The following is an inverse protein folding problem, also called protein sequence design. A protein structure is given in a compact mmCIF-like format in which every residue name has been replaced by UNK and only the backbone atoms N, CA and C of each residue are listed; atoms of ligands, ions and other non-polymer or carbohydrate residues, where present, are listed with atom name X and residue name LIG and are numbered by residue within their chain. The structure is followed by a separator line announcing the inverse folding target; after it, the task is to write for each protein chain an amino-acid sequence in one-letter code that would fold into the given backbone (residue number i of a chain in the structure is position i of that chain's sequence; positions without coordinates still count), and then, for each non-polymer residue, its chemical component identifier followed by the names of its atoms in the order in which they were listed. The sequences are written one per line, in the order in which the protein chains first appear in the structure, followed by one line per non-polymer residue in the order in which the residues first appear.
data_IF_158007672939
#
_entry.id   IF_158007672939
#
_cell.length_a   1.000
_cell.length_b   1.000
_cell.length_c   1.000
_cell.angle_alpha   90.00
_cell.angle_beta   90.00
_cell.angle_gamma   90.00
#
_symmetry.space_group_name_H-M   'P 1'
#
loop_
_entity.id
_entity.type
_entity.pdbx_description
1 polymer ?
#
# COMPACT_ATOMS: atom_id res chain seq x y z
N UNK A 1 -4.18 -0.25 -8.24
CA UNK A 1 -2.97 -0.18 -9.43
C UNK A 1 -2.21 0.54 -7.99
N UNK A 2 -0.93 -0.42 -7.89
CA UNK A 2 -0.01 -0.18 -7.15
C UNK A 2 0.83 1.28 -7.65
N UNK A 3 0.54 2.42 -6.82
CA UNK A 3 1.34 3.59 -6.86
C UNK A 3 2.74 3.30 -6.86
N UNK A 4 2.95 3.17 -5.37
CA UNK A 4 4.36 3.12 -4.82
C UNK A 4 4.44 1.98 -3.74
N UNK A 5 5.63 1.37 -3.45
CA UNK A 5 5.74 0.16 -2.54
C UNK A 5 7.05 0.49 -1.99
N UNK A 6 6.80 0.51 -0.76
CA UNK A 6 8.55 0.08 0.02
C UNK A 6 8.49 -1.10 0.74
N UNK A 7 9.73 -1.83 1.11
CA UNK A 7 9.67 -3.38 1.88
C UNK A 7 10.69 -2.86 2.97
N UNK A 8 10.50 -3.02 3.83
CA UNK A 8 11.82 -2.99 5.22
C UNK A 8 11.57 -3.83 5.97
N UNK A 9 12.42 -4.29 6.99
CA UNK A 9 12.87 -5.19 7.55
C UNK A 9 11.71 -5.09 8.47
N UNK A 10 11.37 -6.17 9.31
CA UNK A 10 9.99 -6.92 10.01
C UNK A 10 10.13 -6.33 11.55
N UNK A 11 11.12 -5.62 11.39
CA UNK A 11 11.46 -4.77 13.12
C UNK A 11 11.19 -3.21 13.09
N UNK A 12 10.91 -2.62 11.99
CA UNK A 12 10.43 -1.26 11.69
C UNK A 12 8.63 -1.33 11.69
N UNK A 13 7.90 -0.83 11.79
CA UNK A 13 6.87 -0.25 12.55
C UNK A 13 6.11 -0.14 10.90
N UNK A 14 5.28 -0.45 10.43
CA UNK A 14 4.50 0.02 9.45
C UNK A 14 4.45 1.30 9.32
N UNK A 15 4.19 2.21 10.56
CA UNK A 15 3.93 3.34 10.44
C UNK A 15 5.37 4.56 10.42
N UNK A 16 6.23 3.82 11.37
CA UNK A 16 7.81 4.54 10.92
C UNK A 16 8.01 4.04 9.00
N UNK A 17 7.56 3.47 8.45
CA UNK A 17 7.65 3.10 7.22
C UNK A 17 6.69 3.97 6.40
N UNK A 18 5.85 4.41 7.00
CA UNK A 18 5.11 5.43 5.76
C UNK A 18 5.51 6.77 5.46
N UNK A 19 6.15 7.43 6.43
CA UNK A 19 7.02 9.14 5.28
C UNK A 19 8.14 8.54 4.57
N UNK A 20 8.59 7.59 4.17
CA UNK A 20 9.48 7.65 3.18
C UNK A 20 8.28 6.72 1.80
N UNK A 21 7.48 6.25 1.93
CA UNK A 21 6.25 5.84 1.30
C UNK A 21 5.59 7.26 0.21
N UNK A 22 4.90 7.80 1.34
CA UNK A 22 4.02 9.46 1.27
C UNK A 22 5.24 10.13 0.46
N UNK A 23 6.61 10.40 0.75
CA UNK A 23 7.79 11.53 0.18
C UNK A 23 7.67 10.89 -1.39
N UNK A 24 8.41 9.37 -1.73
CA UNK A 24 8.27 8.89 -2.92
C UNK A 24 6.81 8.91 -3.76
N UNK A 25 5.78 8.84 -3.29
CA UNK A 25 4.28 8.65 -3.46
C UNK A 25 4.32 10.17 -4.37
N UNK A 26 4.30 11.14 -3.08
CA UNK A 26 4.01 12.68 -3.54
C UNK A 26 5.02 13.40 -4.72
N UNK A 27 6.26 12.64 -4.76
CA UNK A 27 7.40 12.82 -5.91
C UNK A 27 6.78 12.45 -7.44
N UNK A 28 6.55 11.19 -7.46
CA UNK A 28 5.36 10.56 -8.72
C UNK A 28 4.22 10.48 -8.85
N UNK A 29 3.55 10.82 -7.89
CA UNK A 29 2.05 11.24 -8.18
C UNK A 29 1.30 12.25 -7.40
N UNK A 30 1.99 14.16 -7.81
CA UNK A 30 1.51 15.25 -7.28
C UNK A 30 -0.25 15.36 -6.93
N UNK A 31 -0.84 14.92 -7.93
CA UNK A 31 -2.19 14.81 -8.05
C UNK A 31 -3.01 13.77 -7.30
N UNK A 32 -2.32 13.33 -6.34
CA UNK A 32 -3.25 12.38 -5.27
C UNK A 32 -3.54 13.40 -3.91
N UNK A 33 -4.49 13.23 -3.47
CA UNK A 33 -5.10 14.23 -2.57
C UNK A 33 -5.18 13.90 -1.01
N UNK A 34 -5.56 12.14 -1.23
CA UNK A 34 -6.36 11.85 -0.27
C UNK A 34 -5.76 10.47 0.27
N UNK A 35 -5.61 10.46 1.42
CA UNK A 35 -4.62 8.84 1.95
C UNK A 35 -5.93 8.24 2.92
N UNK A 36 -6.13 7.18 2.80
CA UNK A 36 -6.69 6.55 3.48
C UNK A 36 -6.20 5.46 4.59
N UNK A 37 -5.68 5.13 5.36
CA UNK A 37 -5.05 4.39 6.13
C UNK A 37 -6.35 3.48 7.54
N UNK A 38 -5.55 2.61 7.99
CA UNK A 38 -5.94 1.74 9.16
C UNK A 38 -5.63 2.31 10.56
N UNK A 39 -6.16 1.99 11.21
CA UNK A 39 -6.09 2.18 12.68
C UNK A 39 -4.38 2.09 13.57
N UNK A 40 -3.71 1.75 12.46
CA UNK A 40 -2.39 1.38 12.88
C UNK A 40 -1.70 2.45 12.58
N UNK A 41 -2.23 3.24 11.51
CA UNK A 41 -1.50 4.94 11.26
C UNK A 41 -2.28 5.72 11.79
N UNK A 42 -2.71 6.06 12.92
CA UNK A 42 -3.05 7.43 13.56
C UNK A 42 -1.88 7.74 14.80
N UNK A 43 -2.28 8.68 15.15
CA UNK A 43 -1.92 9.33 16.10
C UNK A 43 -0.68 10.30 15.99
N UNK A 44 -0.26 11.06 16.76
CA UNK A 44 0.30 12.54 16.33
C UNK A 44 1.96 12.47 15.63
N UNK A 45 2.35 10.92 15.74
CA UNK A 45 3.86 10.88 14.74
C UNK A 45 3.27 10.97 13.69
N UNK A 46 2.31 9.71 13.10
CA UNK A 46 2.10 9.66 11.67
C UNK A 46 1.23 11.45 10.92
N UNK A 47 0.60 11.98 11.96
CA UNK A 47 -0.08 13.20 11.34
C UNK A 47 1.11 14.18 10.90
N UNK A 48 2.18 14.00 11.70
CA UNK A 48 3.27 15.16 11.66
C UNK A 48 4.27 14.69 10.30
N UNK A 49 4.35 12.82 10.14
CA UNK A 49 5.03 12.87 9.25
C UNK A 49 4.05 12.73 7.89
N UNK A 50 2.68 12.77 8.04
CA UNK A 50 2.11 13.21 6.59
C UNK A 50 2.47 14.66 6.12
N UNK A 51 2.01 15.68 7.30
CA UNK A 51 2.54 17.15 7.05
C UNK A 51 3.59 17.26 6.65
N UNK A 52 4.76 16.86 6.66
CA UNK A 52 6.46 17.27 6.42
C UNK A 52 6.02 16.09 4.76
N UNK A 53 5.28 15.52 4.42
CA UNK A 53 5.07 14.73 3.01
C UNK A 53 4.55 15.37 1.91
N UNK A 54 3.57 16.32 2.06
CA UNK A 54 2.83 17.51 2.00
C UNK A 54 0.90 17.59 2.21
N UNK A 55 0.54 18.50 1.27
CA UNK A 55 -0.30 18.45 1.75
C UNK A 55 -1.87 17.29 1.75
N UNK A 56 -1.78 16.15 2.44
CA UNK A 56 -2.43 15.02 2.04
C UNK A 56 -3.40 15.27 3.28
N UNK A 57 -4.83 14.97 2.66
CA UNK A 57 -6.11 14.90 3.37
C UNK A 57 -6.01 13.48 4.10
N UNK A 58 -5.50 12.80 5.00
CA UNK A 58 -5.34 11.28 5.76
C UNK A 58 -6.58 11.38 6.62
N UNK A 59 -7.19 9.79 5.69
CA UNK A 59 -8.45 9.42 6.65
C UNK A 59 -8.02 8.08 7.09
N UNK A 60 -8.61 8.01 8.32
CA UNK A 60 -8.22 7.03 9.43
C UNK A 60 -9.68 6.37 9.38
N UNK A 61 -9.00 4.71 8.84
CA UNK A 61 -10.70 3.86 8.83
C UNK A 61 -10.36 3.38 10.24
N UNK A 62 -11.22 3.48 11.73
CA UNK A 62 -11.54 2.55 12.54
C UNK A 62 -12.31 1.35 12.56
N UNK A 63 -11.98 0.18 13.03
CA UNK A 63 -12.86 -0.99 13.44
C UNK A 63 -13.97 -0.36 14.23
N UNK A 64 -15.13 -0.13 13.95
CA UNK A 64 -16.16 -0.15 15.21
C UNK A 64 -15.96 -1.21 15.65
N UNK A 65 -15.64 -1.24 17.51
CA UNK A 65 -15.40 -2.21 17.83
C UNK A 65 -17.21 -2.55 19.20
N UNK A 66 -18.08 -2.94 18.11
CA UNK A 66 -19.33 -2.98 18.32
C UNK A 66 -19.23 -4.24 17.77
N UNK A 67 -18.99 -5.26 18.44
CA UNK A 67 -19.31 -7.25 18.27
C UNK A 67 -20.25 -7.51 16.48
N UNK A 68 -20.28 -6.43 15.94
CA UNK A 68 -20.90 -6.37 14.51
C UNK A 68 -20.17 -6.17 13.79
N UNK A 69 -19.79 -7.10 12.38
CA UNK A 69 -19.27 -7.39 11.29
C UNK A 69 -19.95 -6.34 10.73
N UNK A 70 -18.89 -5.47 10.45
CA UNK A 70 -18.72 -3.85 9.69
C UNK A 70 -17.95 -3.90 8.26
N UNK A 71 -18.31 -4.16 7.53
CA UNK A 71 -17.35 -3.86 6.23
C UNK A 71 -17.09 -2.68 6.02
N UNK A 72 -15.14 -2.10 6.29
CA UNK A 72 -15.04 -1.19 6.21
C UNK A 72 -15.06 -0.73 5.05
N UNK A 73 -15.24 0.36 4.58
CA UNK A 73 -15.17 1.10 2.86
C UNK A 73 -13.60 0.71 2.58
N UNK A 74 -13.46 0.47 0.91
CA UNK A 74 -12.10 0.49 0.44
C UNK A 74 -11.25 -0.43 1.03
N UNK A 75 -10.98 -1.49 2.15
CA UNK A 75 -10.49 -2.17 2.43
C UNK A 75 -10.49 -3.42 1.27
N UNK A 76 -11.64 -3.70 0.71
CA UNK A 76 -11.24 -4.62 -0.01
C UNK A 76 -9.90 -4.26 -1.16
N UNK A 77 -9.84 -3.15 -1.48
CA UNK A 77 -8.98 -2.67 -2.13
C UNK A 77 -7.52 -3.41 -1.96
N UNK A 78 -7.34 -3.08 -0.47
CA UNK A 78 -5.77 -3.50 0.15
C UNK A 78 -5.74 -4.98 -0.16
N UNK A 79 -6.85 -5.82 0.39
CA UNK A 79 -6.98 -6.80 0.62
C UNK A 79 -7.24 -7.53 -0.90
N UNK A 80 -7.60 -6.97 -1.91
CA UNK A 80 -7.19 -7.28 -3.47
C UNK A 80 -6.06 -7.32 -3.82
N UNK A 81 -5.23 -6.27 -3.67
CA UNK A 81 -4.08 -6.28 -4.02
C UNK A 81 -2.83 -7.11 -3.46
N UNK A 82 -2.56 -7.30 -2.24
CA UNK A 82 -2.06 -8.13 -1.38
C UNK A 82 -2.68 -9.79 -2.10
N UNK A 83 -3.56 -10.01 -2.62
CA UNK A 83 -4.19 -10.97 -2.79
C UNK A 83 -3.32 -11.55 -4.03
N UNK A 84 -3.07 -10.34 -4.64
CA UNK A 84 -2.57 -10.37 -6.28
C UNK A 84 -0.75 -10.66 -6.22
N UNK A 85 -0.35 -10.35 -5.30
CA UNK A 85 0.67 -10.14 -5.06
C UNK A 85 0.95 -11.79 -4.24
N UNK A 86 0.52 -12.20 -3.71
CA UNK A 86 0.51 -13.40 -3.01
C UNK A 86 0.08 -14.48 -4.06
N UNK A 87 -0.11 -14.15 -5.28
CA UNK A 87 -0.65 -15.26 -6.34
C UNK A 87 0.84 -15.46 -7.33
N UNK A 88 1.72 -14.53 -6.55
CA UNK A 88 3.27 -14.96 -7.65
C UNK A 88 4.41 -15.92 -6.17
N UNK A 89 4.82 -16.86 -6.78
CA UNK A 89 5.32 -17.67 -5.80
C UNK A 89 6.77 -17.59 -5.05
N UNK A 90 6.87 -16.70 -5.49
CA UNK A 90 8.45 -16.16 -5.47
C UNK A 90 8.20 -14.84 -3.87
N UNK A 91 6.57 -14.52 -4.23
CA UNK A 91 6.09 -13.04 -3.15
C UNK A 91 5.69 -14.19 -2.08
N UNK A 92 5.58 -15.25 -2.01
CA UNK A 92 4.46 -15.80 -0.53
C UNK A 92 5.36 -16.26 0.42
N UNK A 93 6.55 -16.37 0.07
CA UNK A 93 7.80 -16.87 0.88
C UNK A 93 8.84 -16.05 0.73
N UNK A 94 9.55 -14.99 1.69
CA UNK A 94 10.44 -14.13 1.42
C UNK A 94 11.75 -14.52 1.55
N UNK A 95 12.28 -15.06 0.95
CA UNK A 95 14.02 -15.45 1.04
C UNK A 95 15.23 -14.28 0.56
N UNK A 96 14.80 -13.28 -0.08
CA UNK A 96 15.41 -12.18 -0.30
C UNK A 96 16.05 -11.56 1.19
N UNK A 97 17.52 -11.59 1.12
CA UNK A 97 18.23 -10.64 2.38
C UNK A 97 18.16 -9.28 1.66
N UNK A 98 17.56 -8.78 1.19
CA UNK A 98 17.47 -7.47 0.27
C UNK A 98 16.40 -7.21 0.15
N UNK A 99 15.52 -6.19 1.46
CA UNK A 99 14.44 -5.30 0.67
C UNK A 99 14.14 -4.45 -0.56
N UNK A 100 15.40 -4.44 -1.54
CA UNK A 100 15.48 -3.92 -2.62
C UNK A 100 14.87 -4.94 -3.80
N UNK A 101 15.07 -5.99 -3.70
CA UNK A 101 14.90 -7.41 -4.04
C UNK A 101 13.98 -7.52 -4.03
N UNK A 102 13.09 -7.76 -3.40
CA UNK A 102 11.58 -7.74 -2.85
C UNK A 102 11.00 -6.90 -3.32
N UNK A 103 11.28 -5.58 -3.29
CA UNK A 103 10.85 -4.02 -3.52
C UNK A 103 10.55 -4.54 -5.00
N UNK A 104 11.85 -5.01 -5.87
CA UNK A 104 11.87 -5.29 -7.42
C UNK A 104 10.94 -6.33 -8.28
N UNK A 105 10.62 -7.56 -6.83
CA UNK A 105 9.70 -8.18 -7.49
C UNK A 105 7.80 -8.12 -7.02
N UNK A 106 7.91 -7.56 -6.10
CA UNK A 106 6.47 -6.65 -6.11
C UNK A 106 6.45 -5.83 -7.37
N UNK A 107 7.08 -4.82 -7.86
CA UNK A 107 6.94 -3.89 -9.15
C UNK A 107 6.67 -4.82 -9.96
N UNK A 108 7.55 -5.99 -10.53
CA UNK A 108 7.56 -6.90 -11.58
C UNK A 108 6.10 -7.87 -11.82
N UNK A 109 5.72 -8.13 -10.30
CA UNK A 109 4.34 -9.11 -10.44
C UNK A 109 2.94 -7.88 -10.82
N UNK A 110 3.53 -6.30 -10.22
CA UNK A 110 2.29 -5.07 -10.71
C UNK A 110 2.23 -5.53 -11.97
N UNK A 111 3.53 -5.27 -12.93
CA UNK A 111 3.73 -4.39 -13.93
C UNK A 111 3.13 -5.80 -14.72
N UNK A 112 3.35 -7.18 -14.62
CA UNK A 112 2.39 -8.47 -15.12
C UNK A 112 1.26 -8.06 -15.12
N UNK A 113 0.43 -7.73 -13.89
CA UNK A 113 -0.83 -7.70 -13.71
C UNK A 113 -1.51 -6.68 -14.79
N UNK A 114 -0.79 -5.53 -15.42
CA UNK A 114 -1.42 -4.56 -15.69
C UNK A 114 -0.93 -4.59 -17.31
N UNK A 115 -0.09 -5.77 -17.79
CA UNK A 115 0.26 -6.11 -19.07
C UNK A 115 -0.84 -6.84 -19.33
N UNK A 116 -1.17 -8.06 -18.62
CA UNK A 116 -2.70 -8.56 -18.93
C UNK A 116 -3.94 -8.06 -19.01
N UNK A 117 -3.83 -7.02 -18.21
CA UNK A 117 -5.02 -6.25 -18.11
C UNK A 117 -5.10 -5.19 -19.40
N UNK A 118 -4.25 -4.51 -19.81
CA UNK A 118 -4.03 -3.71 -21.47
C UNK A 118 -4.11 -4.55 -22.50
N UNK A 119 -3.24 -6.17 -22.65
CA UNK A 119 -3.79 -7.13 -23.49
C UNK A 119 -4.92 -7.89 -23.05
N UNK A 120 -5.96 -7.82 -22.41
CA UNK A 120 -7.18 -8.12 -22.13
C UNK A 120 -8.15 -7.69 -23.41
N UNK A 121 -8.66 -8.13 -24.63
CA UNK A 121 -9.31 -7.50 -25.02
C UNK A 121 -10.98 -6.73 -24.23
N UNK A 122 -10.78 -5.56 -24.19
CA UNK A 122 -12.41 -5.23 -23.47
C UNK A 122 -13.47 -6.27 -24.17
N UNK A 123 -13.92 -7.05 -23.17
CA UNK A 123 -15.67 -7.64 -23.76
C UNK A 123 -16.49 -7.37 -24.25
N UNK A 124 -16.55 -7.30 -25.51
CA UNK A 124 -17.37 -6.41 -26.08
C UNK A 124 -18.75 -6.66 -25.59
#
# INVERSE_FOLDING_TARGET
MLLAVIVHPANVQDRDGAEPLLRQARRLFPFVERIIGDAGYQGPKMAAAVARTGTWKMEIVRRCDRHRFVVLPKRWVIERTIGWISRNRRLVRDFGRHCRIACAFVRMAMIRIMLRRLAAKPSA
#
